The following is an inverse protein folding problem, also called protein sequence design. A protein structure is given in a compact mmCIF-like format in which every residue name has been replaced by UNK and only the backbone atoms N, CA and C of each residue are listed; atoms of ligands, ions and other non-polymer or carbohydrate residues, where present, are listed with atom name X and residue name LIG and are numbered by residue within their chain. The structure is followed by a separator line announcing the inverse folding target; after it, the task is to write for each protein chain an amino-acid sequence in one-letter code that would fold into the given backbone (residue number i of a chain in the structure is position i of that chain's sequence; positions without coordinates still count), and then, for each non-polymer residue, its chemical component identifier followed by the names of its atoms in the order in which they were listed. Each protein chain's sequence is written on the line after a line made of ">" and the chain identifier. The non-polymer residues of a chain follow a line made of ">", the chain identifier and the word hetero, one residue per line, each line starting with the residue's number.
data_IF_448008423036
#
_entry.id   IF_448008423036
#
_cell.length_a   1.000
_cell.length_b   1.000
_cell.length_c   1.000
_cell.angle_alpha   90.00
_cell.angle_beta   90.00
_cell.angle_gamma   90.00
#
_symmetry.space_group_name_H-M   'P 1'
#
loop_
_entity.id
_entity.type
_entity.pdbx_description
1 polymer ?
#
# COMPACT_ATOMS: atom_id res chain seq x y z
N UNK A 1 0.96 -4.59 13.11
CA UNK A 1 -0.30 -4.31 12.70
C UNK A 1 -0.96 -5.21 11.98
N UNK A 2 -0.19 -5.69 10.65
CA UNK A 2 -0.47 -7.44 9.96
C UNK A 2 -0.53 -8.56 11.03
N UNK A 3 0.55 -8.50 11.98
CA UNK A 3 0.84 -9.65 12.74
C UNK A 3 -0.42 -9.85 13.26
N UNK A 4 -0.74 -8.39 14.73
CA UNK A 4 -1.88 -9.03 15.36
C UNK A 4 -3.35 -9.05 14.67
N UNK A 5 -3.41 -8.79 13.04
CA UNK A 5 -4.65 -9.27 12.31
C UNK A 5 -4.18 -10.81 11.86
N UNK A 6 -3.07 -11.34 11.33
CA UNK A 6 -3.22 -12.80 10.98
C UNK A 6 -3.11 -13.91 12.43
N UNK A 7 -2.46 -13.17 13.62
CA UNK A 7 -3.03 -14.10 14.51
C UNK A 7 -4.75 -14.53 15.30
N UNK A 8 -4.89 -13.11 15.21
CA UNK A 8 -6.68 -12.93 15.05
C UNK A 8 -7.24 -13.38 14.33
N UNK A 9 -7.01 -14.26 13.42
CA UNK A 9 -7.69 -15.25 12.77
C UNK A 9 -6.96 -16.66 12.12
N UNK A 10 -6.36 -16.88 13.42
CA UNK A 10 -6.12 -18.06 13.27
C UNK A 10 -4.30 -18.44 13.07
N UNK A 11 -3.79 -17.74 12.25
CA UNK A 11 -2.48 -17.71 11.44
C UNK A 11 -1.50 -17.72 12.73
N UNK A 12 -0.90 -18.84 12.44
CA UNK A 12 -0.01 -19.19 13.47
C UNK A 12 1.69 -19.47 13.26
N UNK A 13 1.97 -19.53 12.35
CA UNK A 13 3.19 -19.97 11.73
C UNK A 13 3.53 -18.43 11.11
N UNK A 14 4.23 -17.75 11.66
CA UNK A 14 4.37 -16.58 11.31
C UNK A 14 5.75 -16.23 11.15
N UNK A 15 6.69 -15.66 9.99
CA UNK A 15 7.92 -15.65 10.12
C UNK A 15 8.07 -14.25 9.90
N UNK A 16 9.02 -13.39 10.95
CA UNK A 16 9.22 -12.09 11.00
C UNK A 16 10.69 -11.70 10.16
N UNK A 17 10.62 -10.76 9.72
CA UNK A 17 11.59 -9.64 9.03
C UNK A 17 11.87 -8.69 9.86
N UNK A 18 13.11 -8.37 9.74
CA UNK A 18 13.42 -6.58 9.72
C UNK A 18 13.01 -6.08 8.46
N UNK A 19 13.28 -6.08 7.12
CA UNK A 19 12.67 -5.42 5.90
C UNK A 19 12.52 -6.13 4.90
N UNK A 20 11.44 -5.05 4.10
CA UNK A 20 10.31 -5.95 3.10
C UNK A 20 11.37 -6.60 2.15
N UNK A 21 12.70 -6.27 1.74
CA UNK A 21 13.38 -6.90 1.34
C UNK A 21 14.13 -8.53 1.34
N UNK A 22 14.18 -8.46 2.62
CA UNK A 22 14.51 -10.14 3.24
C UNK A 22 12.97 -10.89 2.88
N UNK A 23 11.63 -10.44 2.92
CA UNK A 23 11.03 -11.52 2.78
C UNK A 23 10.48 -11.68 1.34
N UNK A 24 10.90 -10.42 0.64
CA UNK A 24 10.65 -10.42 -1.34
C UNK A 24 12.05 -11.76 -1.36
N UNK A 25 12.91 -12.11 -1.27
CA UNK A 25 14.05 -12.51 -1.44
C UNK A 25 13.77 -13.87 -0.50
N UNK A 26 12.89 -14.45 0.24
CA UNK A 26 12.49 -15.66 0.98
C UNK A 26 10.99 -16.44 0.28
N UNK A 27 10.41 -15.54 -0.08
CA UNK A 27 9.08 -15.64 -1.32
C UNK A 27 9.61 -16.02 -2.53
N UNK A 28 10.69 -15.43 -3.29
CA UNK A 28 11.17 -15.83 -4.14
C UNK A 28 11.92 -17.11 -4.56
N UNK A 29 12.95 -17.31 -3.55
CA UNK A 29 13.53 -18.76 -3.09
C UNK A 29 12.70 -19.66 -2.37
N UNK A 30 11.27 -19.56 -2.18
CA UNK A 30 10.48 -20.65 -1.90
C UNK A 30 10.60 -20.83 -0.23
N UNK A 31 11.20 -20.43 0.29
CA UNK A 31 10.95 -20.37 1.28
C UNK A 31 10.07 -20.03 2.35
N UNK A 32 9.31 -19.44 2.17
CA UNK A 32 7.61 -18.91 2.45
C UNK A 32 6.44 -18.77 1.51
N UNK A 33 5.60 -19.22 1.75
CA UNK A 33 4.61 -19.12 0.67
C UNK A 33 3.88 -18.16 0.26
N UNK A 34 3.84 -17.18 1.47
CA UNK A 34 2.76 -16.10 1.42
C UNK A 34 3.71 -14.50 2.11
N UNK A 35 3.16 -13.79 1.52
CA UNK A 35 4.08 -12.61 2.49
C UNK A 35 3.04 -11.43 2.87
N UNK A 36 2.85 -10.94 3.61
CA UNK A 36 1.55 -10.01 4.04
C UNK A 36 2.39 -8.49 4.34
N UNK A 37 2.19 -7.72 3.09
CA UNK A 37 2.60 -6.03 3.04
C UNK A 37 1.62 -5.60 2.48
N UNK A 38 1.68 -4.16 2.60
CA UNK A 38 0.92 -2.81 1.87
C UNK A 38 0.82 -3.12 0.47
N UNK A 39 0.46 -2.64 -0.47
CA UNK A 39 0.47 -2.64 -1.36
C UNK A 39 1.41 -0.98 -2.14
N UNK A 40 1.81 -0.04 -1.26
CA UNK A 40 2.40 1.03 -1.49
C UNK A 40 4.05 0.42 -1.48
N UNK A 41 4.42 -0.20 0.00
CA UNK A 41 5.11 -0.49 0.39
C UNK A 41 5.91 -2.13 -1.11
N UNK A 42 4.89 -2.74 -1.06
CA UNK A 42 4.79 -4.26 -2.05
C UNK A 42 5.57 -3.50 -3.48
N UNK A 43 5.03 -2.31 -3.78
CA UNK A 43 5.34 -1.73 -5.34
C UNK A 43 6.66 -1.19 -5.30
N UNK A 44 7.17 -0.57 -4.08
CA UNK A 44 8.30 0.42 -3.71
C UNK A 44 9.16 -0.90 -3.49
N UNK A 45 9.12 -1.86 -3.06
CA UNK A 45 10.07 -2.99 -3.22
C UNK A 45 10.39 -3.81 -4.27
N UNK A 46 9.61 -3.51 -5.19
CA UNK A 46 10.10 -4.49 -6.35
C UNK A 46 10.46 -3.53 -7.41
N UNK A 47 10.38 -2.26 -7.46
CA UNK A 47 10.92 -1.26 -7.95
C UNK A 47 12.40 -1.21 -7.58
N UNK A 48 12.45 -1.41 -6.51
CA UNK A 48 14.14 -1.32 -6.13
C UNK A 48 15.03 -2.55 -6.26
N UNK A 49 13.77 -3.80 -6.18
CA UNK A 49 14.52 -4.97 -6.58
C UNK A 49 15.05 -5.26 -8.45
N UNK A 50 13.85 -4.49 -8.71
CA UNK A 50 14.13 -5.17 -9.92
C UNK A 50 13.28 -6.13 -10.65
N UNK A 51 12.37 -6.37 -9.47
CA UNK A 51 11.36 -7.67 -10.01
C UNK A 51 10.11 -7.17 -10.67
N UNK A 52 9.79 -8.28 -11.64
CA UNK A 52 8.77 -7.82 -12.39
C UNK A 52 7.79 -8.56 -11.31
N UNK A 53 6.84 -7.36 -11.10
CA UNK A 53 5.33 -7.64 -10.54
C UNK A 53 4.82 -8.86 -10.88
N UNK A 54 4.59 -9.19 -12.06
CA UNK A 54 3.96 -10.50 -12.58
C UNK A 54 4.73 -11.82 -12.00
N UNK A 55 5.51 -11.72 -11.47
CA UNK A 55 6.40 -13.10 -10.41
C UNK A 55 5.40 -13.32 -9.28
N UNK A 56 4.44 -12.40 -8.99
CA UNK A 56 3.62 -12.58 -7.28
C UNK A 56 2.57 -12.49 -7.52
N UNK A 57 1.36 -12.87 -6.92
CA UNK A 57 0.27 -12.94 -7.06
C UNK A 57 -0.62 -12.33 -5.64
N UNK A 58 -1.78 -11.16 -5.60
CA UNK A 58 -1.90 -10.79 -4.34
C UNK A 58 -3.36 -11.99 -4.51
N UNK A 59 -3.20 -12.85 -3.69
CA UNK A 59 -4.13 -14.07 -2.92
C UNK A 59 -5.90 -13.30 -1.95
N UNK A 60 -4.96 -12.36 -1.36
CA UNK A 60 -6.44 -12.35 -0.47
C UNK A 60 -6.08 -10.61 0.15
N UNK A 61 -6.99 -10.18 0.54
CA UNK A 61 -6.52 -8.49 1.11
C UNK A 61 -7.39 -8.65 2.39
N UNK A 62 -6.29 -8.43 3.51
CA UNK A 62 -6.66 -8.09 4.56
C UNK A 62 -7.44 -7.13 5.10
N UNK A 63 -7.18 -6.36 4.54
CA UNK A 63 -8.38 -4.98 4.69
C UNK A 63 -7.83 -3.84 3.48
N UNK A 64 -8.88 -3.47 3.48
CA UNK A 64 -8.67 -1.77 2.90
C UNK A 64 -8.31 -0.61 3.74
N UNK A 65 -7.52 0.07 3.40
CA UNK A 65 -7.21 1.72 4.07
C UNK A 65 -7.30 2.58 3.35
N UNK A 66 -8.25 3.50 4.65
CA UNK A 66 -7.65 4.88 3.79
C UNK A 66 -6.46 5.34 3.99
N UNK A 67 -6.25 6.77 3.42
CA UNK A 67 -5.05 7.70 3.73
C UNK A 67 -5.83 8.84 4.24
N UNK A 68 -4.69 9.60 4.94
CA UNK A 68 -5.19 11.25 5.45
C UNK A 68 -3.70 11.70 5.30
N UNK A 69 -4.76 13.09 4.88
CA UNK A 69 -3.58 13.93 5.24
C UNK A 69 -3.66 14.79 6.65
N UNK A 70 -2.86 14.56 7.72
CA UNK A 70 -3.21 15.23 8.92
C UNK A 70 -2.77 16.61 9.27
N UNK A 71 -3.44 17.42 9.90
CA UNK A 71 -3.14 19.09 10.18
C UNK A 71 -2.96 19.21 11.78
N UNK A 72 -1.73 20.11 12.08
CA UNK A 72 -2.34 20.50 13.56
C UNK A 72 -3.86 20.92 13.50
N UNK A 73 -4.00 20.51 14.73
CA UNK A 73 -4.91 20.57 15.43
C UNK A 73 -5.91 22.22 15.51
N UNK A 74 -4.64 23.37 15.39
CA UNK A 74 -5.09 24.55 15.53
C UNK A 74 -4.80 25.23 13.86
N UNK A 75 -4.98 24.24 13.38
CA UNK A 75 -5.21 24.47 11.37
C UNK A 75 -6.39 24.97 11.45
N UNK A 76 -6.23 26.11 10.75
CA UNK A 76 -7.98 26.71 10.89
C UNK A 76 -8.70 25.92 9.41
N UNK A 77 -10.42 25.75 9.73
CA UNK A 77 -10.97 25.32 8.77
C UNK A 77 -10.93 25.83 7.45
N UNK A 78 -11.04 27.18 6.83
CA UNK A 78 -10.25 27.78 5.90
C UNK A 78 -9.31 26.69 5.02
N UNK A 79 -8.24 26.80 5.69
CA UNK A 79 -7.01 26.15 5.21
C UNK A 79 -7.32 24.72 4.82
N UNK A 80 -8.15 23.66 5.63
CA UNK A 80 -8.31 22.49 5.54
C UNK A 80 -9.39 22.15 4.41
N UNK A 81 -10.03 23.06 4.11
CA UNK A 81 -11.11 23.20 3.14
C UNK A 81 -10.73 23.02 1.64
N UNK A 82 -9.54 24.18 1.31
CA UNK A 82 -8.83 24.66 0.88
C UNK A 82 -8.16 23.40 -0.03
N UNK A 83 -7.44 22.51 1.12
CA UNK A 83 -6.65 21.51 0.79
C UNK A 83 -7.82 20.14 -0.26
N UNK A 84 -8.96 19.97 1.04
CA UNK A 84 -9.96 18.89 0.54
C UNK A 84 -10.52 19.61 -0.93
N UNK A 85 -10.94 20.39 -1.25
CA UNK A 85 -11.85 21.15 -2.10
C UNK A 85 -10.87 20.73 -3.93
N UNK A 86 -9.24 21.26 -3.09
CA UNK A 86 -8.36 21.00 -4.61
C UNK A 86 -8.35 19.67 -4.69
N UNK A 87 -8.22 18.60 -3.90
CA UNK A 87 -8.14 17.11 -4.07
C UNK A 87 -9.45 16.47 -4.75
N UNK A 88 -10.68 17.22 -4.73
CA UNK A 88 -11.78 16.49 -4.77
C UNK A 88 -11.71 16.91 -6.20
N UNK A 89 -11.43 18.54 -6.47
CA UNK A 89 -11.49 19.12 -8.09
C UNK A 89 -10.25 18.11 -8.97
N UNK A 90 -8.70 17.86 -8.46
CA UNK A 90 -8.15 16.52 -8.94
C UNK A 90 -8.75 15.47 -9.49
N UNK A 91 -9.61 15.01 -8.14
CA UNK A 91 -10.05 13.48 -8.39
C UNK A 91 -11.19 13.24 -9.62
N UNK A 92 -11.72 14.60 -9.25
CA UNK A 92 -13.03 14.38 -10.21
C UNK A 92 -12.94 14.81 -11.75
N UNK A 93 -11.73 15.82 -12.10
CA UNK A 93 -11.12 16.08 -13.29
C UNK A 93 -10.25 14.73 -13.98
N UNK A 94 -10.26 13.53 -12.78
CA UNK A 94 -9.44 12.26 -13.39
C UNK A 94 -7.91 12.41 -13.31
N UNK A 95 -7.49 13.41 -13.04
CA UNK A 95 -6.17 14.24 -12.82
C UNK A 95 -5.60 13.23 -11.59
N UNK A 96 -6.06 12.78 -10.71
CA UNK A 96 -5.28 11.47 -9.91
C UNK A 96 -5.18 10.49 -10.30
N UNK A 97 -5.94 9.96 -11.05
CA UNK A 97 -5.76 8.74 -12.02
C UNK A 97 -4.66 9.00 -12.81
N UNK A 98 -4.77 9.78 -13.15
CA UNK A 98 -3.47 10.27 -14.29
C UNK A 98 -2.02 9.77 -13.35
N UNK A 99 -1.76 10.60 -12.40
CA UNK A 99 -1.19 10.44 -11.62
C UNK A 99 -0.84 8.77 -11.10
N UNK A 100 -1.94 8.07 -10.98
CA UNK A 100 -1.37 6.45 -10.16
C UNK A 100 -0.64 6.24 -11.44
N UNK A 101 -1.35 6.31 -12.88
CA UNK A 101 -0.82 5.46 -14.35
C UNK A 101 0.32 6.21 -14.34
N UNK A 102 1.14 7.03 -14.40
CA UNK A 102 2.24 8.06 -14.77
C UNK A 102 3.15 7.12 -14.12
N UNK A 103 2.51 6.70 -12.41
CA UNK A 103 4.10 6.24 -11.22
C UNK A 103 3.63 4.72 -11.63
N UNK A 104 2.94 3.76 -12.88
CA UNK A 104 2.51 2.52 -13.07
C UNK A 104 1.90 1.88 -11.69
N UNK A 105 1.34 2.26 -10.64
CA UNK A 105 0.16 1.77 -9.60
C UNK A 105 -1.02 2.52 -9.52
N UNK A 106 -1.71 2.10 -10.87
CA UNK A 106 -2.75 2.16 -11.72
C UNK A 106 -3.79 1.28 -10.26
N UNK A 107 -3.16 -0.25 -9.78
CA UNK A 107 -3.97 -0.81 -9.31
C UNK A 107 -4.19 -0.68 -7.81
N UNK A 108 -3.92 0.48 -7.25
CA UNK A 108 -3.80 1.00 -6.08
C UNK A 108 -4.57 2.23 -6.07
N UNK A 109 -4.76 2.69 -7.52
CA UNK A 109 -6.16 3.49 -7.48
C UNK A 109 -7.83 2.91 -7.40
N UNK A 110 -7.97 3.58 -6.30
CA UNK A 110 -9.40 2.97 -5.66
C UNK A 110 -10.83 4.39 -5.82
N UNK A 111 -11.35 4.03 -6.32
CA UNK A 111 -12.65 4.82 -5.60
C UNK A 111 -13.27 4.81 -4.15
#
# INVERSE_FOLDING_TARGET
>A
INEQMLTSRGVSALSRVNYPMQNLSMILKKRIDLWSISSSTFHETLLEAHIDPHLLEVVYSLRKAKLYIAFNKNTGDETINKWQNAYDELYNSGQVKEIFKKHKVSYLYTK
#
